data_IF_394237907579
#
_entry.id   IF_394237907579
#
_cell.length_a   1.000
_cell.length_b   1.000
_cell.length_c   1.000
_cell.angle_alpha   90.00
_cell.angle_beta   90.00
_cell.angle_gamma   90.00
#
_symmetry.space_group_name_H-M   'P 1'
#
loop_
_entity.id
_entity.type
_entity.pdbx_description
1 polymer ?
#
# COMPACT_ATOMS: atom_id res chain seq x y z
N UNK A 1 -10.69 -20.91 -27.70
CA UNK A 1 -9.63 -21.00 -26.74
C UNK A 1 -8.36 -19.87 -26.38
N UNK A 2 -8.93 -19.26 -25.14
CA UNK A 2 -7.62 -17.94 -25.36
C UNK A 2 -6.32 -19.15 -24.59
N UNK A 3 -5.05 -17.89 -25.18
CA UNK A 3 -4.17 -18.30 -24.44
C UNK A 3 -3.24 -17.81 -23.25
N UNK A 4 -3.08 -18.25 -22.62
CA UNK A 4 -2.43 -17.28 -20.94
C UNK A 4 -1.81 -15.85 -21.47
N UNK A 5 -1.12 -15.94 -22.46
CA UNK A 5 -0.56 -14.25 -22.63
C UNK A 5 -1.76 -13.44 -23.08
N UNK A 6 -2.71 -13.99 -23.77
CA UNK A 6 -3.78 -13.25 -24.02
C UNK A 6 -4.91 -13.05 -22.90
N UNK A 7 -4.83 -13.09 -21.65
CA UNK A 7 -5.60 -13.18 -20.10
C UNK A 7 -5.32 -12.13 -19.59
N UNK A 8 -6.32 -10.90 -19.37
CA UNK A 8 -5.97 -10.04 -18.09
C UNK A 8 -6.20 -10.80 -17.03
N UNK A 9 -5.24 -10.32 -16.15
CA UNK A 9 -5.29 -10.39 -14.73
C UNK A 9 -5.95 -9.84 -13.63
N UNK A 10 -6.23 -8.55 -14.16
CA UNK A 10 -6.78 -6.96 -13.79
C UNK A 10 -8.02 -7.43 -13.30
N UNK A 11 -8.45 -7.17 -11.52
CA UNK A 11 -9.65 -7.32 -10.80
C UNK A 11 -10.11 -6.39 -9.76
N UNK A 12 -11.69 -6.24 -10.20
CA UNK A 12 -11.98 -5.15 -8.75
C UNK A 12 -11.81 -5.73 -7.39
N UNK A 13 -10.52 -5.03 -6.75
CA UNK A 13 -10.75 -5.22 -4.62
C UNK A 13 -11.99 -4.85 -4.16
N UNK A 14 -12.37 -3.34 -4.84
CA UNK A 14 -13.46 -2.82 -4.01
C UNK A 14 -14.12 -2.34 -5.14
N UNK A 15 -15.21 -1.33 -5.10
CA UNK A 15 -15.97 -0.74 -6.10
C UNK A 15 -15.32 0.57 -6.44
N UNK A 16 -13.66 0.98 -5.74
CA UNK A 16 -13.03 1.98 -6.61
C UNK A 16 -11.54 1.61 -6.75
N UNK A 17 -11.32 0.49 -6.27
CA UNK A 17 -9.86 -0.05 -6.15
C UNK A 17 -9.66 -1.62 -6.89
N UNK A 18 -8.90 -1.07 -8.38
CA UNK A 18 -8.82 -2.27 -9.26
C UNK A 18 -7.04 -2.56 -8.90
N UNK A 19 -6.75 -4.36 -8.51
CA UNK A 19 -6.00 -4.88 -9.01
C UNK A 19 -4.82 -5.24 -10.04
N UNK A 20 -3.99 -5.61 -10.43
CA UNK A 20 -3.60 -6.13 -11.23
C UNK A 20 -3.00 -7.89 -11.02
N UNK A 21 -3.63 -8.15 -10.32
CA UNK A 21 -3.51 -9.40 -10.06
C UNK A 21 -4.47 -9.71 -8.82
N UNK A 22 -5.31 -10.81 -8.94
CA UNK A 22 -6.24 -10.91 -8.14
C UNK A 22 -6.13 -11.55 -6.72
N UNK A 23 -4.39 -11.31 -6.35
CA UNK A 23 -3.94 -11.48 -5.01
C UNK A 23 -4.05 -10.84 -3.99
N UNK A 24 -4.44 -11.23 -2.63
CA UNK A 24 -4.31 -10.35 -1.22
C UNK A 24 -3.53 -11.19 -0.16
N UNK A 25 -2.45 -10.78 0.29
CA UNK A 25 -2.08 -11.86 1.16
C UNK A 25 -3.24 -11.65 2.63
N UNK A 26 -2.76 -12.42 3.59
CA UNK A 26 -3.80 -12.54 4.58
C UNK A 26 -3.42 -12.21 6.16
N UNK A 27 -4.21 -11.01 6.90
CA UNK A 27 -4.43 -10.48 7.46
C UNK A 27 -3.85 -11.11 9.09
N UNK A 28 -2.89 -11.62 8.96
CA UNK A 28 -2.04 -12.84 9.94
C UNK A 28 -0.35 -12.18 10.49
N UNK A 29 -0.24 -12.83 11.83
CA UNK A 29 1.16 -12.11 12.03
C UNK A 29 2.36 -13.07 11.54
N UNK A 30 2.03 -13.84 11.15
CA UNK A 30 2.53 -14.93 10.81
C UNK A 30 2.94 -14.74 9.28
N UNK A 31 2.16 -13.81 8.15
CA UNK A 31 2.17 -13.67 7.01
C UNK A 31 2.18 -12.51 6.52
N UNK A 32 1.16 -10.96 7.03
CA UNK A 32 1.27 -9.81 6.35
C UNK A 32 2.03 -9.37 7.35
N UNK A 33 3.40 -8.30 7.51
CA UNK A 33 3.73 -6.99 7.38
C UNK A 33 4.08 -6.08 6.30
N UNK A 34 4.48 -5.13 6.64
CA UNK A 34 4.93 -4.14 5.34
C UNK A 34 5.91 -5.09 4.26
N UNK A 35 6.73 -5.85 4.78
CA UNK A 35 7.66 -6.32 3.89
C UNK A 35 6.87 -7.38 2.56
N UNK A 36 6.08 -8.03 3.06
CA UNK A 36 5.34 -9.22 2.08
C UNK A 36 4.34 -8.08 1.38
N UNK A 37 3.85 -6.85 2.27
CA UNK A 37 2.62 -5.88 1.14
C UNK A 37 3.28 -5.41 0.33
N UNK A 38 4.90 -5.34 0.59
CA UNK A 38 5.14 -3.98 -0.50
C UNK A 38 5.62 -5.19 -1.59
N UNK A 39 6.13 -6.51 -1.58
CA UNK A 39 6.30 -7.23 -2.91
C UNK A 39 5.06 -7.23 -3.40
N UNK A 40 3.95 -8.29 -2.17
CA UNK A 40 2.50 -8.39 -3.18
C UNK A 40 2.20 -7.13 -3.85
N UNK A 41 1.96 -5.86 -3.53
CA UNK A 41 1.81 -4.27 -4.08
C UNK A 41 2.56 -4.37 -5.56
N UNK A 42 3.78 -4.86 -5.82
CA UNK A 42 5.03 -4.59 -6.81
C UNK A 42 4.34 -5.55 -7.66
N UNK A 43 4.17 -6.66 -7.46
CA UNK A 43 3.13 -7.87 -8.28
C UNK A 43 1.86 -7.64 -8.81
N UNK A 44 1.13 -5.94 -8.66
CA UNK A 44 -0.19 -6.02 -8.65
C UNK A 44 -1.21 -6.21 -7.89
N UNK A 45 -1.00 -7.17 -6.69
CA UNK A 45 -1.91 -7.01 -5.45
C UNK A 45 -2.00 -6.65 -4.16
N UNK A 46 -2.69 -7.37 -3.11
CA UNK A 46 -2.34 -6.00 -2.14
C UNK A 46 -1.69 -7.40 -0.52
N UNK A 47 -0.89 -6.33 0.40
CA UNK A 47 -0.94 -7.13 1.61
C UNK A 47 -2.12 -6.13 2.47
N UNK A 48 -2.45 -7.51 3.44
CA UNK A 48 -3.53 -6.88 4.39
C UNK A 48 -3.10 -6.85 5.88
N UNK A 49 -1.84 -6.07 6.46
CA UNK A 49 -1.56 -5.52 7.17
C UNK A 49 -2.09 -5.95 8.52
N UNK A 50 -1.77 -7.49 9.39
CA UNK A 50 -2.95 -7.82 10.53
C UNK A 50 -2.51 -6.98 11.64
N UNK A 51 -3.72 -7.38 12.63
CA UNK A 51 -3.95 -6.14 13.40
C UNK A 51 -3.08 -6.77 14.89
N UNK A 52 -2.49 -7.79 15.16
CA UNK A 52 -1.99 -8.29 16.46
C UNK A 52 -0.52 -7.55 16.43
N UNK A 53 -0.62 -6.24 16.55
CA UNK A 53 0.26 -4.89 16.56
C UNK A 53 -0.33 -4.16 17.33
N UNK A 54 0.08 -2.62 17.81
CA UNK A 54 -0.33 -1.76 18.72
C UNK A 54 -0.62 -0.89 17.12
N UNK A 55 -1.74 0.29 17.21
CA UNK A 55 -2.43 1.23 16.38
C UNK A 55 -0.98 1.56 16.06
N UNK A 56 -0.49 2.47 16.81
CA UNK A 56 1.01 3.09 16.42
C UNK A 56 1.85 2.33 15.01
N UNK A 57 2.04 1.14 15.59
CA UNK A 57 2.58 0.30 15.28
C UNK A 57 2.23 -0.97 13.63
N UNK A 58 1.42 -0.43 14.00
CA UNK A 58 0.00 -1.14 12.41
C UNK A 58 0.59 0.28 11.33
N UNK A 59 0.15 1.25 11.62
CA UNK A 59 0.31 2.33 11.02
C UNK A 59 1.07 2.85 10.53
N UNK A 60 2.66 2.51 11.13
CA UNK A 60 3.97 2.31 10.98
C UNK A 60 4.26 1.26 9.53
N UNK A 61 3.63 0.27 9.96
CA UNK A 61 3.91 -1.06 8.78
C UNK A 61 3.01 -0.51 7.74
N UNK A 62 2.04 0.32 7.43
CA UNK A 62 1.18 0.57 6.18
C UNK A 62 2.10 2.16 5.98
N UNK A 63 2.41 3.13 6.73
CA UNK A 63 3.34 4.06 6.14
C UNK A 63 4.32 3.97 5.70
N UNK A 64 5.60 2.93 5.93
CA UNK A 64 6.32 1.78 5.75
C UNK A 64 6.32 1.11 3.67
N UNK A 65 4.98 0.65 3.48
CA UNK A 65 4.10 0.12 2.21
C UNK A 65 4.88 1.71 1.39
N UNK A 66 3.40 2.68 1.66
CA UNK A 66 3.32 3.89 1.59
C UNK A 66 4.38 4.58 0.50
N UNK A 67 5.58 4.63 1.51
CA UNK A 67 6.15 5.22 1.37
C UNK A 67 7.59 4.72 0.13
N UNK A 68 7.24 3.17 -0.21
CA UNK A 68 8.63 2.39 -0.56
C UNK A 68 8.71 2.64 -1.96
N UNK A 69 7.39 2.89 -2.77
CA UNK A 69 7.79 3.11 -4.01
C UNK A 69 7.08 4.69 -4.35
N UNK A 70 7.02 5.72 -4.37
CA UNK A 70 6.26 7.04 -4.61
C UNK A 70 6.62 7.44 -5.81
N UNK A 71 7.94 6.78 -6.66
CA UNK A 71 8.39 7.26 -8.00
C UNK A 71 8.82 9.11 -7.74
N UNK A 72 8.17 9.85 -6.93
CA UNK A 72 8.69 11.16 -6.12
C UNK A 72 8.18 10.91 -4.96
N UNK A 73 9.74 11.04 -3.91
CA UNK A 73 9.35 11.11 -2.27
C UNK A 73 9.11 12.50 -1.92
N UNK A 74 7.68 12.39 -1.29
CA UNK A 74 7.04 13.65 -1.47
C UNK A 74 7.55 14.32 -0.19
N UNK A 75 8.03 13.31 0.69
CA UNK A 75 8.63 14.06 2.20
C UNK A 75 10.37 14.05 2.46
N UNK A 76 10.92 14.48 1.13
CA UNK A 76 13.11 14.02 1.51
C UNK A 76 13.36 14.56 3.01
N UNK A 77 13.96 13.78 3.28
CA UNK A 77 15.27 15.02 4.29
C UNK A 77 15.59 15.80 3.51
N UNK A 78 15.53 17.01 4.47
CA UNK A 78 15.93 18.18 4.04
C UNK A 78 16.60 18.76 4.82
N UNK A 79 17.79 19.63 4.38
CA UNK A 79 18.78 20.53 5.53
C UNK A 79 18.83 22.03 5.31
N UNK A 80 19.10 22.80 6.10
CA UNK A 80 19.61 24.03 6.22
C UNK A 80 20.46 24.73 5.51
N UNK A 81 21.10 25.58 4.80
CA UNK A 81 22.41 25.74 4.22
C UNK A 81 23.55 26.07 5.49
N UNK A 82 23.50 25.94 6.39
CA UNK A 82 23.88 26.65 7.60
C UNK A 82 24.85 25.23 8.54
N UNK A 83 23.92 24.34 8.24
CA UNK A 83 24.66 22.83 8.97
C UNK A 83 25.92 22.57 8.14
N UNK A 84 26.60 21.96 9.07
CA UNK A 84 28.05 21.65 8.68
C UNK A 84 28.32 20.03 8.21
N UNK A 85 29.43 20.01 7.13
CA UNK A 85 29.55 19.00 6.42
C UNK A 85 29.22 17.52 7.32
N UNK A 86 29.28 17.90 8.93
CA UNK A 86 29.98 16.89 9.40
C UNK A 86 28.50 16.17 9.73
N UNK A 87 27.61 17.42 10.31
CA UNK A 87 26.14 16.99 10.59
C UNK A 87 25.59 16.04 9.09
N UNK A 88 25.88 16.92 8.15
CA UNK A 88 25.42 16.45 6.87
C UNK A 88 25.76 14.92 6.63
N UNK A 89 26.68 14.70 6.96
CA UNK A 89 27.64 13.05 6.43
C UNK A 89 26.76 12.22 7.76
N UNK A 90 26.82 12.40 8.75
CA UNK A 90 25.70 11.67 9.96
C UNK A 90 24.43 11.15 9.36
N UNK A 91 24.10 12.42 8.97
CA UNK A 91 22.50 11.94 8.40
C UNK A 91 22.39 11.00 7.24
N UNK A 92 23.49 11.41 6.12
CA UNK A 92 23.52 10.41 5.12
C UNK A 92 23.50 8.94 5.74
N UNK A 93 24.31 9.06 6.86
CA UNK A 93 24.76 7.82 7.40
C UNK A 93 23.53 6.90 7.52
N UNK A 94 22.71 7.63 9.08
CA UNK A 94 21.82 7.55 9.30
C UNK A 94 20.54 7.23 8.95
N UNK A 95 20.39 7.43 7.58
CA UNK A 95 19.18 7.65 6.45
C UNK A 95 19.25 6.75 5.43
N UNK A 96 20.84 6.57 5.07
CA UNK A 96 20.78 5.58 4.12
C UNK A 96 20.87 6.28 2.89
N UNK A 97 20.66 7.79 2.61
CA UNK A 97 20.48 8.35 1.68
C UNK A 97 21.74 9.14 1.21
N UNK A 98 21.68 9.44 -0.13
CA UNK A 98 22.66 9.69 -0.94
C UNK A 98 22.30 11.13 -1.60
N UNK A 99 21.51 12.04 -1.38
CA UNK A 99 20.86 13.46 -2.08
C UNK A 99 19.91 14.34 -0.81
N UNK A 100 20.13 15.60 -0.39
CA UNK A 100 19.66 16.33 0.31
C UNK A 100 19.22 17.50 -0.04
N UNK A 101 18.13 17.85 -0.45
CA UNK A 101 17.59 19.23 -0.85
C UNK A 101 17.66 19.86 0.22
N UNK A 102 18.44 21.31 0.22
CA UNK A 102 18.87 22.45 1.17
C UNK A 102 17.90 23.41 1.20
N UNK A 103 16.77 23.73 2.07
CA UNK A 103 15.77 25.03 2.14
C UNK A 103 16.46 26.09 3.14
N UNK A 104 15.81 27.16 2.67
CA UNK A 104 16.11 28.34 3.52
C UNK A 104 14.98 28.65 4.56
N UNK A 105 14.94 29.54 5.21
CA UNK A 105 13.74 29.54 6.75
C UNK A 105 12.79 29.50 5.99
N UNK A 106 12.57 30.06 4.51
CA UNK A 106 11.39 30.23 3.76
C UNK A 106 10.63 28.92 3.34
N UNK A 107 11.04 27.37 3.95
CA UNK A 107 10.76 26.59 3.17
C UNK A 107 10.95 26.31 1.90
N UNK A 108 11.82 27.74 0.75
CA UNK A 108 12.11 27.50 -0.84
C UNK A 108 13.87 26.72 -0.92
N UNK A 109 13.62 25.85 -2.08
CA UNK A 109 14.69 25.04 -2.19
C UNK A 109 15.99 26.40 -2.50
N UNK A 110 16.95 26.44 -1.91
CA UNK A 110 18.27 27.34 -2.46
C UNK A 110 19.48 25.98 -2.95
N UNK A 111 19.49 24.75 -2.77
CA UNK A 111 20.33 23.64 -3.14
C UNK A 111 19.77 22.15 -2.99
N UNK A 112 21.10 21.99 -3.29
CA UNK A 112 21.08 20.09 -2.97
C UNK A 112 22.31 19.98 -3.18
N UNK A 113 22.92 18.83 -1.68
CA UNK A 113 23.83 18.30 -1.35
C UNK A 113 23.31 16.83 -2.18
N UNK A 114 24.49 16.35 -2.14
CA UNK A 114 24.54 14.87 -2.81
C UNK A 114 26.14 13.98 -1.93
N UNK A 115 26.51 12.75 -2.06
CA UNK A 115 27.50 12.14 -2.93
C UNK A 115 28.74 12.68 -2.83
N UNK A 116 28.55 13.21 -4.19
CA UNK A 116 29.41 13.69 -5.00
C UNK A 116 29.85 14.82 -4.47
N UNK A 117 29.20 15.91 -3.48
CA UNK A 117 29.81 16.90 -3.29
C UNK A 117 30.73 17.11 -1.72
N UNK A 118 30.08 15.30 -1.23
CA UNK A 118 30.41 15.07 0.13
C UNK A 118 32.01 14.96 0.26
N UNK A 119 31.77 13.56 -0.88
CA UNK A 119 32.65 12.25 -1.02
C UNK A 119 34.52 13.07 -0.70
N UNK A 120 34.87 13.58 -1.05
CA UNK A 120 36.24 14.30 -1.07
C UNK A 120 36.57 15.85 -0.66
N UNK A 121 35.14 15.99 0.76
CA UNK A 121 35.31 17.09 1.34
C UNK A 121 36.15 16.66 2.55
N UNK A 122 37.58 17.69 3.01
CA UNK A 122 38.16 17.20 4.09
C UNK A 122 38.04 18.59 5.31
N UNK A 123 36.69 19.90 5.02
CA UNK A 123 36.55 20.26 5.88
C UNK A 123 35.11 20.36 6.35
N UNK A 124 35.20 19.68 7.45
CA UNK A 124 33.95 19.13 8.07
C UNK A 124 33.10 19.97 8.88
N UNK A 125 33.68 20.85 8.88
CA UNK A 125 33.23 22.15 9.68
C UNK A 125 32.29 23.33 9.13
N UNK A 126 32.86 23.54 7.43
CA UNK A 126 32.21 24.33 6.95
C UNK A 126 30.87 23.97 6.68
N UNK A 127 30.46 25.17 6.34
CA UNK A 127 28.57 25.08 6.05
C UNK A 127 28.40 24.67 4.31
N UNK A 128 27.37 23.89 4.55
CA UNK A 128 26.77 23.07 3.18
C UNK A 128 26.67 24.18 2.62
N UNK A 129 26.38 24.95 2.49
CA UNK A 129 26.14 26.30 1.52
C UNK A 129 26.98 26.45 0.48
N UNK A 130 28.58 26.17 1.05
CA UNK A 130 30.11 26.24 0.24
C UNK A 130 30.14 25.35 -0.43
N UNK A 131 29.32 23.92 -0.88
CA UNK A 131 29.70 22.83 -1.21
C UNK A 131 28.63 22.05 -1.90
N UNK A 132 27.07 23.01 -1.79
CA UNK A 132 25.95 22.29 -2.26
C UNK A 132 25.95 22.95 -3.81
N UNK A 133 25.01 22.36 -4.73
CA UNK A 133 24.74 22.79 -5.66
C UNK A 133 23.75 23.75 -5.63
N UNK A 134 24.15 24.99 -6.01
CA UNK A 134 23.31 26.24 -5.56
C UNK A 134 21.54 25.95 -6.41
N UNK A 135 20.85 26.62 -6.61
CA UNK A 135 19.45 26.75 -6.95
C UNK A 135 19.83 27.36 -8.64
N UNK A 136 20.51 28.15 -8.99
CA UNK A 136 21.20 28.68 -10.26
C UNK A 136 21.56 27.65 -11.27
N UNK A 137 22.28 26.15 -10.51
CA UNK A 137 22.27 24.74 -11.53
C UNK A 137 21.35 23.98 -10.99
N UNK A 138 20.15 24.22 -10.63
CA UNK A 138 19.70 23.36 -9.85
C UNK A 138 18.51 23.03 -11.15
N UNK A 139 18.37 21.11 -11.90
CA UNK A 139 17.72 20.76 -12.40
C UNK A 139 16.13 20.95 -11.98
N UNK A 140 15.11 21.06 -11.80
CA UNK A 140 14.34 20.65 -11.53
C UNK A 140 12.77 20.34 -12.47
N UNK A 141 11.57 19.49 -12.13
CA UNK A 141 10.54 19.53 -12.31
C UNK A 141 9.67 20.04 -12.00
N UNK A 142 8.35 20.72 -12.45
CA UNK A 142 7.11 21.35 -11.96
C UNK A 142 6.66 20.12 -11.08
N UNK A 143 5.76 20.49 -10.08
CA UNK A 143 4.66 19.77 -9.61
C UNK A 143 3.42 19.20 -10.24
N UNK A 144 3.52 17.77 -10.51
CA UNK A 144 2.49 17.32 -11.59
C UNK A 144 3.16 16.61 -12.85
N UNK A 145 4.19 17.30 -12.96
CA UNK A 145 5.35 16.92 -14.21
C UNK A 145 5.56 15.21 -14.49
N UNK A 146 5.90 14.16 -14.98
CA UNK A 146 5.63 13.17 -15.38
C UNK A 146 7.30 12.25 -15.16
N UNK A 147 7.12 11.18 -14.75
CA UNK A 147 8.08 10.41 -14.54
C UNK A 147 9.29 10.65 -16.30
N UNK A 148 9.18 10.69 -17.28
CA UNK A 148 9.76 10.42 -18.11
C UNK A 148 10.29 11.80 -19.04
N UNK A 149 10.01 12.87 -18.10
CA UNK A 149 10.26 14.22 -18.16
C UNK A 149 11.28 14.20 -16.62
N UNK A 150 11.49 13.64 -16.09
CA UNK A 150 12.57 13.73 -15.58
C UNK A 150 13.53 13.05 -15.45
N UNK A 151 12.79 11.59 -16.12
CA UNK A 151 13.68 10.79 -16.71
C UNK A 151 15.05 11.35 -17.71
N UNK A 152 14.47 12.34 -19.00
CA UNK A 152 14.87 12.63 -20.21
C UNK A 152 15.68 14.06 -19.05
N UNK A 153 15.51 15.02 -17.98
CA UNK A 153 16.93 15.89 -17.66
C UNK A 153 17.75 15.04 -16.76
N UNK A 154 17.32 13.60 -16.10
CA UNK A 154 18.65 13.14 -15.54
C UNK A 154 19.74 12.59 -16.95
N UNK A 155 19.20 12.20 -17.52
CA UNK A 155 20.37 11.68 -19.15
C UNK A 155 20.75 12.98 -19.48
N UNK A 156 20.03 14.07 -19.63
CA UNK A 156 20.57 15.03 -20.48
C UNK A 156 21.70 15.85 -19.59
N UNK A 157 21.43 16.13 -18.07
CA UNK A 157 22.13 16.88 -17.36
C UNK A 157 23.57 15.53 -16.97
N UNK A 158 22.88 14.56 -16.92
CA UNK A 158 23.98 13.51 -16.07
C UNK A 158 23.80 13.26 -14.63
N UNK A 159 23.13 13.64 -14.42
CA UNK A 159 22.36 13.56 -13.06
C UNK A 159 21.17 12.44 -12.55
N UNK A 160 21.62 11.91 -11.41
CA UNK A 160 20.39 10.87 -10.83
C UNK A 160 19.80 10.84 -9.92
N UNK A 161 19.36 13.05 -9.95
CA UNK A 161 18.16 13.38 -8.77
C UNK A 161 17.69 14.87 -9.32
N UNK A 162 16.15 14.77 -9.23
CA UNK A 162 15.44 15.92 -9.96
C UNK A 162 14.41 16.44 -9.07
N UNK A 163 14.95 17.62 -8.70
CA UNK A 163 14.02 18.13 -7.34
C UNK A 163 12.65 18.34 -7.92
N UNK A 164 11.27 17.94 -7.08
CA UNK A 164 9.78 18.12 -7.57
C UNK A 164 9.40 20.00 -7.29
N UNK A 165 9.08 21.08 -7.74
CA UNK A 165 9.01 21.97 -6.49
C UNK A 165 7.92 22.73 -7.55
N UNK A 166 7.24 23.75 -6.91
CA UNK A 166 6.28 24.61 -7.50
C UNK A 166 6.72 25.81 -8.10
N UNK A 167 6.06 26.69 -8.43
CA UNK A 167 6.62 28.00 -9.47
C UNK A 167 7.28 29.12 -8.43
N UNK A 168 6.98 28.55 -7.08
CA UNK A 168 7.64 29.60 -6.00
C UNK A 168 9.17 28.92 -5.14
N UNK A 169 9.38 27.64 -5.91
CA UNK A 169 10.43 26.80 -5.70
C UNK A 169 10.08 26.19 -4.01
N UNK A 170 9.01 26.26 -3.60
CA UNK A 170 8.70 25.29 -3.09
C UNK A 170 9.11 23.90 -2.74
N UNK A 171 9.49 22.94 -2.32
CA UNK A 171 9.73 21.46 -2.33
C UNK A 171 8.74 20.85 -1.88
N UNK A 172 8.06 19.84 -3.03
CA UNK A 172 7.23 19.19 -3.34
C UNK A 172 7.45 17.84 -3.36
N UNK A 173 9.07 17.54 -3.54
CA UNK A 173 9.49 16.21 -3.53
C UNK A 173 10.88 15.74 -4.47
N UNK A 174 11.20 14.56 -4.61
CA UNK A 174 12.64 14.59 -5.14
C UNK A 174 11.96 13.09 -5.89
N UNK A 175 12.80 12.88 -7.16
CA UNK A 175 12.89 11.89 -8.02
C UNK A 175 14.22 11.36 -8.41
N UNK A 176 14.69 9.94 -7.95
CA UNK A 176 15.88 9.39 -8.26
C UNK A 176 15.88 8.48 -9.69
N UNK A 177 16.98 8.27 -10.19
CA UNK A 177 17.07 7.20 -10.85
C UNK A 177 16.55 5.85 -10.53
N UNK A 178 16.73 5.78 -9.08
CA UNK A 178 16.20 4.14 -8.32
C UNK A 178 14.81 4.16 -8.53
N UNK A 179 14.22 5.39 -8.41
CA UNK A 179 12.84 5.27 -8.44
C UNK A 179 12.52 4.96 -9.88
N UNK A 180 13.12 5.14 -10.65
CA UNK A 180 12.16 5.55 -12.06
C UNK A 180 12.90 3.56 -12.35
N UNK A 181 14.14 3.50 -11.82
CA UNK A 181 13.99 1.96 -12.47
C UNK A 181 13.15 0.73 -11.34
N UNK A 182 13.17 1.36 -10.45
CA UNK A 182 12.01 0.53 -9.50
C UNK A 182 10.36 0.26 -10.26
N UNK A 183 10.17 1.40 -10.92
CA UNK A 183 8.76 1.88 -11.67
C UNK A 183 8.71 1.09 -13.22
N UNK A 184 10.21 0.64 -14.09
CA UNK A 184 10.15 -0.58 -15.22
C UNK A 184 10.32 -1.97 -14.65
N UNK A 185 11.02 -2.01 -13.71
CA UNK A 185 11.12 -3.46 -12.80
C UNK A 185 9.61 -3.94 -12.75
N UNK A 186 8.77 -3.22 -11.96
CA UNK A 186 7.29 -3.41 -11.46
C UNK A 186 6.26 -2.90 -12.50
N UNK A 187 6.27 -3.66 -13.84
CA UNK A 187 5.24 -2.22 -14.57
C UNK A 187 3.37 -2.59 -13.96
N UNK A 188 3.26 -3.83 -13.44
CA UNK A 188 2.19 -4.24 -13.17
C UNK A 188 1.95 -3.67 -11.48
N UNK A 189 2.78 -3.17 -10.81
CA UNK A 189 2.67 -2.53 -9.37
C UNK A 189 1.31 -1.93 -9.30
N UNK A 190 0.48 -2.76 -7.97
CA UNK A 190 -0.72 -2.18 -7.55
C UNK A 190 -0.54 -0.76 -6.70
N UNK A 191 -0.83 0.50 -7.68
CA UNK A 191 -0.41 2.05 -7.31
C UNK A 191 -1.89 2.65 -7.00
N UNK A 192 -1.56 3.62 -5.78
CA UNK A 192 -2.72 4.76 -5.67
C UNK A 192 -2.46 6.12 -7.22
N UNK A 193 -3.71 6.44 -7.38
CA UNK A 193 -3.71 7.86 -7.97
C UNK A 193 -2.41 8.87 -7.86
N UNK A 194 -1.70 9.00 -6.56
CA UNK A 194 -0.20 9.77 -6.35
C UNK A 194 1.47 8.71 -6.57
N UNK A 195 0.63 7.19 -7.36
CA UNK A 195 1.53 6.62 -7.37
C UNK A 195 2.66 5.74 -6.48
N UNK A 196 1.79 6.00 -4.74
CA UNK A 196 2.55 5.16 -4.23
C UNK A 196 1.79 3.60 -4.00
N UNK A 197 2.50 2.58 -3.38
CA UNK A 197 2.13 1.03 -3.41
C UNK A 197 0.64 1.11 -2.53
N UNK A 198 -0.23 0.37 -3.07
CA UNK A 198 -1.44 -0.04 -2.01
C UNK A 198 -0.64 -0.57 -0.96
N UNK A 199 -1.76 0.00 0.15
CA UNK A 199 -1.70 -1.07 1.59
C UNK A 199 -3.24 -0.98 2.04
N UNK A 200 -3.45 -2.61 2.54
CA UNK A 200 -4.86 -2.57 3.26
C UNK A 200 -4.42 -2.88 4.99
N UNK A 201 -5.31 -2.67 5.87
CA UNK A 201 -4.88 -3.70 7.23
C UNK A 201 -6.29 -3.99 7.55
N UNK A 202 -5.92 -4.56 8.79
CA UNK A 202 -6.88 -5.26 9.12
C UNK A 202 -7.40 -4.55 10.58
N UNK A 203 -8.54 -4.82 10.84
CA UNK A 203 -9.27 -4.19 12.02
C UNK A 203 -10.38 -5.22 12.78
N UNK A 204 -10.50 -4.87 14.01
CA UNK A 204 -11.78 -5.41 15.02
C UNK A 204 -13.27 -4.56 14.88
N UNK A 205 -13.85 -5.00 15.72
CA UNK A 205 -15.11 -4.13 16.05
C UNK A 205 -15.21 -3.68 17.62
N UNK A 206 -13.53 -3.76 18.23
CA UNK A 206 -13.98 -4.14 19.83
C UNK A 206 -13.35 -2.38 20.40
N UNK A 207 -13.26 -1.94 21.21
CA UNK A 207 -12.77 -0.93 22.30
C UNK A 207 -11.09 -0.62 21.41
N UNK A 208 -10.80 0.95 21.15
CA UNK A 208 -9.69 1.46 20.17
C UNK A 208 -9.77 1.19 18.81
N UNK A 209 -10.61 0.34 18.03
CA UNK A 209 -10.61 0.44 17.34
C UNK A 209 -10.60 1.77 16.11
N UNK A 210 -11.45 2.56 16.95
CA UNK A 210 -11.67 4.04 15.92
C UNK A 210 -10.26 5.08 16.32
N UNK A 211 -9.71 4.73 17.54
CA UNK A 211 -8.09 5.17 17.38
C UNK A 211 -7.32 4.64 15.99
N UNK A 212 -7.55 3.22 16.11
CA UNK A 212 -6.69 2.30 14.91
C UNK A 212 -6.69 2.90 13.52
N UNK A 213 -8.28 3.33 13.26
CA UNK A 213 -8.76 3.44 12.07
C UNK A 213 -7.93 4.80 12.06
N UNK A 214 -8.10 5.75 13.02
CA UNK A 214 -7.87 7.19 12.53
C UNK A 214 -6.31 6.87 12.00
N UNK A 215 -5.28 6.35 12.88
CA UNK A 215 -3.89 5.90 12.54
C UNK A 215 -3.95 5.68 11.10
N UNK A 216 -4.13 4.27 11.10
CA UNK A 216 -4.49 4.31 9.38
C UNK A 216 -4.53 4.74 8.41
N UNK A 217 -5.87 5.49 8.65
CA UNK A 217 -6.25 6.52 7.83
C UNK A 217 -5.09 7.61 7.19
N UNK A 218 -4.39 8.20 8.69
CA UNK A 218 -3.09 9.06 8.67
C UNK A 218 -2.29 8.92 7.55
N UNK A 219 -1.89 7.26 8.34
CA UNK A 219 -0.71 6.42 7.03
C UNK A 219 -1.08 6.37 6.07
N UNK A 220 -2.43 6.93 5.46
CA UNK A 220 -2.76 6.59 3.90
C UNK A 220 -3.05 5.10 3.67
N UNK A 221 -3.56 4.78 4.12
CA UNK A 221 -4.15 3.25 4.03
C UNK A 221 -5.65 3.43 2.84
N UNK A 222 -5.28 2.36 1.91
CA UNK A 222 -6.31 2.49 0.72
C UNK A 222 -7.85 1.79 1.09
N UNK A 223 -7.45 0.56 1.79
CA UNK A 223 -8.23 -0.43 2.20
C UNK A 223 -8.40 -0.95 3.82
N UNK A 224 -9.65 -0.46 3.88
CA UNK A 224 -9.68 -1.17 5.59
C UNK A 224 -10.45 -2.24 5.31
N UNK A 225 -9.62 -3.19 5.77
CA UNK A 225 -10.66 -4.79 6.22
C UNK A 225 -11.37 -5.33 7.72
N UNK A 226 -12.78 -4.98 7.75
CA UNK A 226 -13.12 -5.29 9.15
C UNK A 226 -13.23 -6.77 9.10
N UNK A 227 -12.17 -7.24 9.97
CA UNK A 227 -11.71 -9.08 9.94
C UNK A 227 -12.32 -9.57 11.04
N UNK A 228 -13.47 -10.46 11.24
CA UNK A 228 -14.26 -10.87 12.30
C UNK A 228 -14.16 -12.91 12.04
N UNK A 229 -14.65 -13.09 13.00
CA UNK A 229 -15.01 -14.76 12.81
C UNK A 229 -16.39 -14.71 12.39
N UNK A 230 -17.25 -13.46 12.43
CA UNK A 230 -18.94 -13.32 12.06
C UNK A 230 -19.08 -12.24 11.49
N UNK A 231 -18.65 -12.32 10.44
CA UNK A 231 -19.24 -10.84 9.42
C UNK A 231 -20.72 -10.57 9.59
N UNK A 232 -21.64 -11.08 9.80
CA UNK A 232 -22.94 -10.89 9.39
C UNK A 232 -23.55 -10.30 11.11
N UNK A 233 -22.58 -9.76 11.29
CA UNK A 233 -22.67 -9.23 13.20
C UNK A 233 -23.22 -7.75 13.17
N UNK A 234 -23.92 -7.09 13.94
CA UNK A 234 -24.83 -5.85 14.11
C UNK A 234 -23.14 -5.20 14.98
N UNK A 235 -21.94 -5.76 15.21
CA UNK A 235 -20.79 -4.99 15.05
C UNK A 235 -20.19 -4.56 14.07
N UNK A 236 -20.04 -5.48 13.73
CA UNK A 236 -19.54 -5.27 11.83
C UNK A 236 -20.23 -4.87 11.31
N UNK A 237 -21.11 -4.41 10.97
CA UNK A 237 -22.12 -3.50 9.82
C UNK A 237 -22.18 -2.62 10.76
N UNK A 238 -22.32 -2.36 11.44
CA UNK A 238 -21.79 -1.04 12.40
C UNK A 238 -20.55 0.15 12.37
N UNK A 239 -20.03 -1.05 12.66
CA UNK A 239 -17.96 -0.75 12.09
C UNK A 239 -18.05 -0.35 10.44
N UNK A 240 -18.31 -0.78 9.65
CA UNK A 240 -18.20 -0.86 8.27
C UNK A 240 -19.44 0.36 7.97
N UNK A 241 -19.97 1.22 8.26
CA UNK A 241 -20.95 2.30 8.11
C UNK A 241 -20.39 3.24 9.12
N UNK A 242 -19.40 2.69 10.13
CA UNK A 242 -18.80 4.33 10.84
C UNK A 242 -17.70 4.41 10.22
N UNK A 243 -16.77 3.20 9.70
CA UNK A 243 -15.79 4.01 9.00
C UNK A 243 -16.07 4.78 7.67
N UNK A 244 -17.22 4.20 6.87
CA UNK A 244 -17.73 4.49 5.36
C UNK A 244 -17.97 6.47 5.67
N UNK A 245 -18.13 6.64 7.07
CA UNK A 245 -19.18 7.93 7.61
C UNK A 245 -17.70 8.96 7.74
N UNK A 246 -17.18 8.27 8.84
CA UNK A 246 -16.03 8.71 9.11
C UNK A 246 -14.62 9.07 8.38
N UNK A 247 -14.20 8.57 7.11
CA UNK A 247 -13.39 8.14 6.19
C UNK A 247 -14.10 7.21 5.05
N UNK A 248 -14.55 8.50 4.47
CA UNK A 248 -15.09 8.36 3.05
C UNK A 248 -14.43 7.76 2.08
N UNK A 249 -13.31 8.37 2.06
CA UNK A 249 -11.60 7.93 0.96
C UNK A 249 -10.86 6.76 1.40
N UNK A 250 -11.46 5.66 1.94
CA UNK A 250 -10.74 4.87 3.01
C UNK A 250 -11.84 3.70 2.18
N UNK A 251 -11.63 2.80 1.36
CA UNK A 251 -12.83 1.54 0.92
C UNK A 251 -12.61 0.68 2.18
N UNK A 252 -13.80 0.19 2.44
CA UNK A 252 -13.78 -0.81 3.46
C UNK A 252 -14.47 -2.17 3.02
N UNK A 253 -13.78 -3.11 3.29
CA UNK A 253 -13.98 -4.49 3.16
C UNK A 253 -14.51 -5.36 4.74
N UNK A 254 -16.27 -5.81 4.67
CA UNK A 254 -16.05 -6.37 5.67
C UNK A 254 -16.38 -8.00 5.55
N UNK A 255 -15.92 -8.70 6.59
CA UNK A 255 -15.55 -10.05 7.07
C UNK A 255 -15.54 -10.75 7.74
N UNK A 256 -15.83 -12.24 8.04
CA UNK A 256 -16.10 -12.91 6.88
C UNK A 256 -17.53 -13.62 6.92
N UNK A 257 -17.89 -13.98 5.91
CA UNK A 257 -19.55 -14.41 5.47
C UNK A 257 -19.62 -15.21 4.31
N UNK A 258 -20.58 -16.24 4.80
CA UNK A 258 -20.54 -17.29 3.77
C UNK A 258 -22.02 -17.41 3.43
N UNK A 259 -22.90 -16.44 3.21
CA UNK A 259 -24.57 -16.27 3.11
C UNK A 259 -24.81 -15.28 2.40
N UNK A 260 -25.59 -15.42 1.47
CA UNK A 260 -26.65 -13.94 0.70
C UNK A 260 -26.97 -12.88 1.32
N UNK A 261 -27.53 -13.57 2.49
CA UNK A 261 -28.49 -12.55 3.24
C UNK A 261 -27.02 -11.66 3.97
N UNK A 262 -26.32 -12.16 4.82
CA UNK A 262 -25.05 -11.44 5.06
C UNK A 262 -24.28 -10.66 3.58
N UNK A 263 -24.00 -11.14 2.51
CA UNK A 263 -23.35 -10.20 1.79
C UNK A 263 -24.37 -8.79 1.29
N UNK A 264 -25.67 -9.39 1.35
CA UNK A 264 -26.70 -7.85 1.02
C UNK A 264 -26.35 -7.27 2.40
N UNK A 265 -26.68 -7.95 3.49
CA UNK A 265 -26.22 -6.51 4.82
C UNK A 265 -25.30 -5.69 4.77
N UNK A 266 -24.07 -6.15 4.91
CA UNK A 266 -22.60 -5.20 4.33
C UNK A 266 -22.98 -4.72 3.34
N UNK A 267 -23.57 -4.91 1.80
CA UNK A 267 -23.70 -3.95 0.60
C UNK A 267 -24.54 -2.53 1.33
N UNK A 268 -25.69 -3.37 1.83
CA UNK A 268 -26.45 -2.00 2.04
C UNK A 268 -25.89 -1.24 3.35
N UNK A 269 -24.99 -1.54 4.16
CA UNK A 269 -24.35 -0.77 5.39
C UNK A 269 -22.93 -0.37 4.37
N UNK A 270 -22.81 -0.05 3.14
CA UNK A 270 -22.05 0.25 2.74
C UNK A 270 -20.21 0.10 2.28
N UNK A 271 -20.56 -1.22 2.74
CA UNK A 271 -19.06 -1.98 2.19
C UNK A 271 -18.89 -2.00 0.75
N UNK A 272 -17.34 -1.79 0.46
CA UNK A 272 -17.00 -1.44 -0.92
C UNK A 272 -16.83 -2.51 -0.87
N UNK A 273 -16.43 -3.82 -0.59
CA UNK A 273 -15.94 -4.88 -0.55
C UNK A 273 -16.41 -6.25 0.34
N UNK A 274 -16.68 -7.35 0.17
CA UNK A 274 -16.96 -8.10 1.08
C UNK A 274 -15.84 -9.41 1.00
N UNK A 275 -15.60 -10.21 2.33
CA UNK A 275 -14.60 -11.13 2.92
C UNK A 275 -15.74 -12.13 2.70
N UNK A 276 -14.89 -13.82 1.94
CA UNK A 276 -16.03 -14.77 2.22
C UNK A 276 -15.13 -15.89 2.60
N UNK A 277 -15.99 -16.89 3.26
CA UNK A 277 -14.96 -17.44 4.18
C UNK A 277 -15.15 -18.16 5.70
N UNK A 278 -16.15 -19.02 6.10
CA UNK A 278 -15.82 -19.54 6.74
C UNK A 278 -15.99 -20.83 7.45
N UNK A 279 -14.33 -21.14 8.53
CA UNK A 279 -13.44 -22.00 8.47
C UNK A 279 -12.80 -22.69 7.10
N UNK A 280 -12.68 -22.37 5.95
CA UNK A 280 -11.99 -23.12 5.28
C UNK A 280 -10.10 -22.99 5.55
N UNK A 281 -9.68 -21.88 5.98
CA UNK A 281 -8.15 -22.23 6.42
C UNK A 281 -7.81 -23.51 6.76
N UNK A 282 -6.78 -23.61 6.62
CA UNK A 282 -6.03 -24.99 7.06
C UNK A 282 -5.28 -24.94 8.63
N UNK A 283 -5.47 -23.93 9.21
CA UNK A 283 -5.44 -23.60 10.59
C UNK A 283 -6.61 -22.81 11.66
N UNK A 284 -7.94 -23.15 10.62
CA UNK A 284 -8.89 -22.69 11.45
C UNK A 284 -9.67 -24.05 12.04
N UNK A 285 -10.07 -23.40 13.10
CA UNK A 285 -10.40 -24.71 14.00
C UNK A 285 -12.11 -24.49 13.95
N UNK A 286 -12.72 -23.41 13.49
CA UNK A 286 -14.28 -23.07 13.98
C UNK A 286 -15.04 -24.63 13.39
N UNK A 287 -15.02 -25.03 11.99
CA UNK A 287 -15.72 -26.24 11.85
C UNK A 287 -15.13 -27.35 12.39
N UNK A 288 -14.28 -27.67 13.34
CA UNK A 288 -13.55 -28.91 14.39
C UNK A 288 -14.51 -28.62 15.45
N UNK A 289 -14.28 -27.38 16.28
CA UNK A 289 -14.74 -26.94 17.47
C UNK A 289 -15.90 -26.68 17.47
N UNK A 290 -16.36 -25.67 16.85
CA UNK A 290 -17.97 -24.67 16.78
C UNK A 290 -18.74 -25.94 15.99
N UNK A 291 -18.27 -26.65 14.89
CA UNK A 291 -19.37 -27.51 13.63
C UNK A 291 -19.62 -26.50 12.83
N UNK A 292 -19.27 -25.09 13.03
CA UNK A 292 -19.96 -24.40 12.13
C UNK A 292 -18.67 -24.14 10.44
N UNK A 293 -19.85 -24.03 9.35
CA UNK A 293 -18.64 -23.60 8.25
C UNK A 293 -19.71 -23.84 7.27
N UNK A 294 -19.75 -23.41 6.11
CA UNK A 294 -19.96 -23.48 4.73
C UNK A 294 -18.60 -24.41 3.58
N UNK A 295 -19.23 -24.98 2.91
CA UNK A 295 -18.29 -25.07 1.84
C UNK A 295 -18.06 -24.44 0.78
N UNK A 296 -16.99 -24.02 0.42
CA UNK A 296 -16.02 -22.75 0.45
C UNK A 296 -16.43 -22.06 -1.30
N UNK A 297 -16.60 -23.05 -2.15
CA UNK A 297 -17.62 -23.53 -3.53
C UNK A 297 -18.60 -22.46 -3.27
N UNK A 298 -19.58 -23.42 -2.15
CA UNK A 298 -21.04 -23.33 -2.27
C UNK A 298 -21.22 -21.52 -1.76
N UNK A 299 -20.55 -21.29 -0.62
CA UNK A 299 -20.73 -19.74 0.29
C UNK A 299 -20.24 -18.84 -0.65
N UNK A 300 -18.67 -18.96 -2.47
CA UNK A 300 -18.68 -17.53 -3.22
C UNK A 300 -19.55 -17.46 -4.11
N UNK A 301 -20.33 -18.60 -4.38
CA UNK A 301 -21.57 -18.37 -5.73
C UNK A 301 -22.40 -18.20 -5.10
N UNK A 302 -22.93 -18.09 -3.98
CA UNK A 302 -24.15 -17.68 -3.42
C UNK A 302 -24.17 -16.25 -3.00
N UNK A 303 -22.45 -15.32 -2.17
CA UNK A 303 -22.69 -14.03 -2.46
C UNK A 303 -22.37 -13.80 -3.61
N UNK A 304 -21.68 -14.34 -4.11
CA UNK A 304 -21.76 -13.33 -6.21
C UNK A 304 -23.27 -13.23 -6.61
N UNK A 305 -23.54 -14.33 -6.25
CA UNK A 305 -25.19 -14.33 -6.98
C UNK A 305 -25.88 -13.36 -6.22
N UNK A 306 -26.03 -12.99 -4.92
CA UNK A 306 -26.58 -12.06 -4.09
C UNK A 306 -26.05 -10.52 -4.40
N UNK A 307 -24.79 -10.69 -5.00
CA UNK A 307 -23.83 -9.25 -5.36
C UNK A 307 -24.43 -8.67 -6.45
N UNK A 308 -24.96 -9.41 -7.15
CA UNK A 308 -25.33 -9.17 -9.13
C UNK A 308 -25.94 -7.54 -9.05
N UNK A 309 -25.25 -7.09 -9.78
CA UNK A 309 -26.25 -5.42 -10.10
C UNK A 309 -25.34 -4.34 -8.68
N UNK A 310 -25.14 -5.19 -8.11
CA UNK A 310 -24.56 -4.31 -6.64
C UNK A 310 -23.47 -3.23 -6.93
N UNK A 311 -22.65 -3.76 -7.91
CA UNK A 311 -21.31 -3.27 -8.00
C UNK A 311 -20.29 -3.19 -6.92
N UNK A 312 -20.63 -4.52 -5.84
CA UNK A 312 -19.57 -4.65 -4.37
C UNK A 312 -19.11 -6.24 -5.04
N UNK A 313 -17.67 -6.24 -5.47
CA UNK A 313 -17.10 -7.63 -5.60
C UNK A 313 -16.86 -8.60 -3.78
N UNK A 314 -16.13 -9.55 -4.52
CA UNK A 314 -16.13 -10.30 -3.46
C UNK A 314 -14.67 -11.40 -3.51
N UNK A 315 -13.95 -11.06 -2.09
CA UNK A 315 -12.84 -11.90 -2.07
C UNK A 315 -13.06 -13.10 -1.41
N UNK A 316 -12.16 -14.33 -1.82
CA UNK A 316 -12.41 -15.55 -1.50
C UNK A 316 -11.57 -15.76 -0.29
N UNK A 317 -11.34 -16.19 0.77
CA UNK A 317 -10.61 -16.40 1.85
C UNK A 317 -10.41 -17.55 2.13
N UNK A 318 -9.35 -18.13 2.40
CA UNK A 318 -8.83 -19.79 3.02
C UNK A 318 -9.17 -20.78 2.05
N UNK A 319 -8.78 -21.84 2.21
CA UNK A 319 -8.83 -22.92 2.14
C UNK A 319 -8.07 -23.46 0.33
N UNK A 320 -7.40 -22.46 -0.20
CA UNK A 320 -6.34 -22.41 -0.96
C UNK A 320 -5.40 -23.01 -0.94
N UNK A 321 -5.21 -24.20 -1.32
CA UNK A 321 -3.50 -24.42 -1.42
C UNK A 321 -2.80 -25.07 -2.59
N UNK A 322 -3.66 -24.69 -4.03
CA UNK A 322 -2.82 -24.91 -4.95
C UNK A 322 -3.38 -23.89 -5.95
N UNK A 323 -2.79 -23.44 -6.77
CA UNK A 323 -3.07 -22.67 -7.88
C UNK A 323 -4.56 -23.14 -8.82
N UNK A 324 -4.39 -23.72 -8.59
CA UNK A 324 -5.86 -24.37 -9.37
C UNK A 324 -7.24 -24.34 -8.36
N UNK A 325 -7.26 -24.25 -7.26
CA UNK A 325 -8.04 -23.71 -6.40
C UNK A 325 -8.46 -22.50 -6.38
N UNK A 326 -7.23 -21.41 -6.86
CA UNK A 326 -7.40 -20.20 -6.94
C UNK A 326 -8.42 -19.76 -8.13
N UNK A 327 -8.12 -20.54 -9.28
CA UNK A 327 -8.78 -20.22 -10.73
C UNK A 327 -10.42 -21.16 -10.74
N UNK A 328 -10.11 -21.97 -9.48
CA UNK A 328 -11.99 -22.59 -8.87
C UNK A 328 -12.66 -21.56 -8.36
N UNK A 329 -12.02 -20.86 -7.28
CA UNK A 329 -13.01 -19.95 -6.93
C UNK A 329 -13.16 -18.56 -7.68
N UNK A 330 -12.06 -18.15 -8.80
CA UNK A 330 -12.62 -17.11 -9.29
C UNK A 330 -13.79 -17.55 -10.72
N UNK A 331 -13.60 -19.22 -10.86
CA UNK A 331 -14.93 -19.44 -12.01
C UNK A 331 -15.98 -19.39 -11.43
N UNK A 332 -15.79 -19.74 -9.59
CA UNK A 332 -17.09 -19.66 -9.14
C UNK A 332 -17.61 -18.39 -8.78
N UNK A 333 -17.09 -17.52 -8.75
CA UNK A 333 -17.72 -15.31 -8.98
C UNK A 333 -16.86 -15.11 -7.81
N UNK A 334 -15.89 -15.40 -7.19
CA UNK A 334 -14.88 -14.71 -6.92
C UNK A 334 -13.77 -13.53 -7.70
N UNK A 335 -13.86 -12.02 -7.36
CA UNK A 335 -12.78 -10.93 -7.82
C UNK A 335 -11.38 -11.20 -7.41
N UNK A 336 -11.35 -11.74 -5.98
CA UNK A 336 -9.82 -11.82 -5.61
C UNK A 336 -9.49 -12.82 -4.43
N UNK A 337 -8.63 -13.71 -4.24
CA UNK A 337 -8.32 -14.67 -3.30
C UNK A 337 -7.47 -13.67 -2.36
N UNK A 338 -7.86 -14.22 -1.25
CA UNK A 338 -7.18 -13.92 -0.08
C UNK A 338 -6.10 -15.30 0.39
N UNK A 339 -4.75 -15.14 0.23
CA UNK A 339 -4.04 -16.30 0.76
C UNK A 339 -3.21 -16.17 2.16
N UNK A 340 -3.16 -17.21 3.38
CA UNK A 340 -2.67 -17.08 4.18
C UNK A 340 -1.54 -18.22 4.13
N UNK A 341 -1.57 -19.06 4.18
CA UNK A 341 -0.70 -20.54 4.05
C UNK A 341 0.49 -20.50 2.88
N UNK A 342 0.01 -20.23 1.62
CA UNK A 342 0.84 -20.25 0.56
C UNK A 342 2.04 -19.13 0.52
N UNK A 343 1.70 -18.17 1.34
CA UNK A 343 2.66 -16.91 1.60
C UNK A 343 3.37 -17.15 2.91
N UNK A 344 3.02 -17.78 4.24
CA UNK A 344 3.60 -18.02 5.04
C UNK A 344 5.02 -18.22 5.29
N UNK A 345 5.59 -18.96 4.05
CA UNK A 345 6.97 -19.51 3.58
C UNK A 345 7.35 -19.13 2.62
N UNK A 346 7.03 -17.53 2.48
CA UNK A 346 7.96 -17.04 1.59
C UNK A 346 8.98 -15.96 2.54
N UNK A 347 10.20 -15.58 1.96
CA UNK A 347 11.39 -14.64 2.91
C UNK A 347 10.58 -13.51 3.11
N UNK A 348 9.82 -12.84 2.48
CA UNK A 348 9.05 -11.88 2.75
C UNK A 348 7.58 -11.37 3.20
N UNK A 349 7.42 -12.79 4.38
CA UNK A 349 6.09 -13.62 5.52
C UNK A 349 6.92 -12.85 6.50
#
# INVERSE_FOLDING_TARGET
AILPRDVSLQTRLTRDITLNMPLLSAAMDTVTEGRLAIALAQEGGIGIIHKNLTPAQQAAEVAKVKRYESGVLKDPITINPNMTVRDVLALTRQHRISGLPVLDKSGKVVGIVTNRDLRFEDNLDQAVRQIMTPRKRLVTVREGGSIEEAKALMHQHRIERVLVVDDEFQLHGLITVKDILKATEHPNASKDATGRLRAGAAVGVGAGTEERVELLAEAGVDVIVVDTAHGHSQGVLDRVQWVKKNYPQVQVIGGNIATADAARALADHGADGVKVGIGPGSICTTRIVAGVGVPQITAIANVAKALEGTGVPLVADGGIRFSGDIAKAIAAGANCVMLGGLFAGTEEA
#
